data_IF_881633312166
#
_entry.id   IF_881633312166
#
_cell.length_a   1.000
_cell.length_b   1.000
_cell.length_c   1.000
_cell.angle_alpha   90.00
_cell.angle_beta   90.00
_cell.angle_gamma   90.00
#
_symmetry.space_group_name_H-M   'P 1'
#
loop_
_entity.id
_entity.type
_entity.pdbx_description
1 polymer ?
#
# COMPACT_ATOMS: atom_id res chain seq x y z
N UNK A 1 6.80 4.32 -0.60
CA UNK A 1 5.79 3.86 -0.36
C UNK A 1 6.48 2.63 0.07
N UNK A 2 7.67 1.84 0.01
CA UNK A 2 8.32 0.59 0.55
C UNK A 2 8.47 0.74 2.36
N UNK A 3 8.60 1.96 3.01
CA UNK A 3 8.22 2.10 3.91
C UNK A 3 7.14 2.09 5.08
N UNK A 4 6.25 1.85 3.99
CA UNK A 4 4.60 1.87 4.83
C UNK A 4 4.03 0.86 4.15
N UNK A 5 4.23 -0.07 4.18
CA UNK A 5 4.45 -1.87 3.51
C UNK A 5 4.60 -2.67 5.22
N UNK A 6 3.63 -3.03 5.38
CA UNK A 6 3.37 -3.82 6.71
C UNK A 6 4.68 -4.82 6.50
N UNK A 7 5.75 -5.15 7.43
CA UNK A 7 6.69 -6.21 7.19
C UNK A 7 6.51 -7.81 7.07
N UNK A 8 5.09 -7.99 7.30
CA UNK A 8 4.29 -9.16 6.84
C UNK A 8 4.27 -9.29 5.38
N UNK A 9 3.57 -8.16 4.72
CA UNK A 9 3.50 -8.04 3.33
C UNK A 9 4.75 -7.83 2.42
N UNK A 10 5.69 -7.10 2.67
CA UNK A 10 7.05 -7.25 2.21
C UNK A 10 7.31 -8.24 2.36
N UNK A 11 7.22 -9.30 3.02
CA UNK A 11 7.96 -10.75 3.00
C UNK A 11 7.14 -11.18 1.60
N UNK A 12 6.02 -10.92 1.79
CA UNK A 12 5.40 -12.04 1.08
C UNK A 12 6.03 -11.16 -0.48
N UNK A 13 5.76 -10.26 -0.29
CA UNK A 13 6.29 -9.66 -1.78
C UNK A 13 7.24 -9.98 -2.35
N UNK A 14 8.83 -9.76 -1.66
CA UNK A 14 9.89 -10.58 -1.57
C UNK A 14 10.14 -11.93 -1.62
N UNK A 15 9.27 -12.57 -1.43
CA UNK A 15 9.36 -14.21 -1.46
C UNK A 15 8.38 -14.50 -3.49
N UNK A 16 7.52 -13.84 -3.20
CA UNK A 16 7.05 -13.90 -4.84
C UNK A 16 8.21 -13.79 -6.02
N UNK A 17 8.61 -12.60 -5.53
CA UNK A 17 10.08 -12.42 -6.46
C UNK A 17 11.19 -12.89 -6.84
N UNK A 18 11.65 -13.90 -4.96
CA UNK A 18 12.51 -14.80 -5.45
C UNK A 18 12.01 -15.90 -6.16
N UNK A 19 10.82 -16.57 -5.89
CA UNK A 19 10.44 -17.46 -6.73
C UNK A 19 10.29 -17.03 -8.32
N UNK A 20 9.16 -16.05 -8.31
CA UNK A 20 9.62 -15.59 -9.75
C UNK A 20 10.98 -15.63 -10.70
N UNK A 21 11.81 -15.23 -10.17
CA UNK A 21 13.74 -15.29 -11.03
C UNK A 21 13.98 -16.61 -10.98
N UNK A 22 13.73 -17.51 -9.69
CA UNK A 22 14.17 -19.26 -9.66
C UNK A 22 13.38 -19.60 -11.21
N UNK A 23 11.90 -19.67 -11.10
CA UNK A 23 11.28 -19.84 -12.20
C UNK A 23 11.67 -18.80 -13.73
N UNK A 24 11.85 -18.36 -13.60
CA UNK A 24 12.79 -17.06 -14.77
C UNK A 24 13.90 -18.00 -15.19
N UNK A 25 14.84 -18.51 -14.09
CA UNK A 25 16.06 -19.38 -14.14
C UNK A 25 16.21 -20.28 -14.89
N UNK A 26 14.96 -21.41 -14.44
CA UNK A 26 14.69 -22.41 -14.82
C UNK A 26 14.05 -22.09 -16.15
N UNK A 27 13.68 -21.40 -16.96
CA UNK A 27 12.94 -20.98 -18.06
C UNK A 27 11.30 -21.83 -18.02
N UNK A 28 11.01 -21.92 -16.61
CA UNK A 28 9.66 -22.53 -16.31
C UNK A 28 8.76 -21.15 -16.64
N UNK A 29 7.92 -21.51 -17.61
CA UNK A 29 7.15 -20.75 -18.45
C UNK A 29 5.88 -20.31 -17.59
N UNK A 30 5.24 -21.70 -16.76
CA UNK A 30 4.19 -22.08 -16.29
C UNK A 30 4.38 -21.20 -14.57
N UNK A 31 5.53 -21.27 -14.08
CA UNK A 31 5.95 -20.74 -13.13
C UNK A 31 5.81 -19.41 -12.86
N UNK A 32 6.39 -19.16 -14.09
CA UNK A 32 6.60 -17.39 -14.58
C UNK A 32 5.19 -17.04 -13.95
N UNK A 33 4.18 -17.45 -14.96
CA UNK A 33 2.43 -16.33 -14.77
C UNK A 33 2.13 -17.06 -13.28
N UNK A 34 2.61 -17.94 -13.20
CA UNK A 34 1.98 -18.45 -11.15
C UNK A 34 2.71 -17.35 -10.55
N UNK A 35 3.70 -17.05 -10.64
CA UNK A 35 4.60 -16.50 -9.57
C UNK A 35 4.30 -14.51 -9.83
N UNK A 36 4.70 -14.50 -11.13
CA UNK A 36 3.78 -13.17 -11.33
C UNK A 36 2.78 -13.08 -11.20
N UNK A 37 1.33 -13.41 -11.37
CA UNK A 37 0.33 -13.14 -10.46
C UNK A 37 0.27 -13.61 -8.82
N UNK A 38 1.21 -14.20 -7.93
CA UNK A 38 1.17 -14.26 -6.84
C UNK A 38 1.83 -12.47 -5.87
N UNK A 39 2.89 -12.22 -7.48
CA UNK A 39 3.35 -11.23 -7.28
C UNK A 39 2.77 -10.17 -7.02
N UNK A 40 1.42 -9.89 -8.27
CA UNK A 40 1.03 -8.67 -8.45
C UNK A 40 -0.58 -8.70 -7.42
N UNK A 41 -0.88 -10.15 -6.66
CA UNK A 41 -2.09 -10.07 -5.69
C UNK A 41 -1.32 -9.51 -4.57
N UNK A 42 0.08 -10.21 -4.22
CA UNK A 42 0.53 -9.30 -3.02
C UNK A 42 0.75 -7.74 -2.59
N UNK A 43 0.91 -7.37 -3.54
CA UNK A 43 1.24 -6.08 -4.32
C UNK A 43 0.00 -5.18 -3.94
N UNK A 44 -0.96 -5.72 -4.78
CA UNK A 44 -2.48 -5.36 -4.26
C UNK A 44 -2.81 -5.35 -2.99
N UNK A 45 -2.80 -6.62 -2.26
CA UNK A 45 -3.04 -6.77 -0.87
C UNK A 45 -2.51 -5.35 -0.37
N UNK A 46 -0.96 -5.22 -0.18
CA UNK A 46 0.08 -4.50 0.76
C UNK A 46 -1.13 -2.93 0.19
N UNK A 47 -1.10 -2.36 -1.14
CA UNK A 47 -1.89 -1.50 -1.27
C UNK A 47 -3.24 -1.07 -0.66
N UNK A 48 -3.70 -2.34 -0.65
CA UNK A 48 -5.42 -2.19 -0.06
C UNK A 48 -4.98 -1.86 1.43
N UNK A 49 -4.20 -2.66 2.01
CA UNK A 49 -3.69 -2.42 3.39
C UNK A 49 -3.20 -0.92 4.15
N UNK A 50 -2.58 -0.25 2.98
CA UNK A 50 -1.76 0.49 3.55
C UNK A 50 -2.69 2.24 3.50
N UNK A 51 -4.39 1.68 2.58
CA UNK A 51 -5.10 2.32 2.29
C UNK A 51 -5.96 2.47 3.43
N UNK A 52 -6.49 1.21 4.17
CA UNK A 52 -6.95 0.60 5.36
C UNK A 52 -6.39 1.24 6.58
N UNK A 53 -5.12 0.93 6.53
CA UNK A 53 -3.82 1.85 7.53
C UNK A 53 -3.93 3.12 7.89
N UNK A 54 -4.36 3.60 6.69
CA UNK A 54 -4.34 5.55 6.29
C UNK A 54 -5.46 5.76 6.97
N UNK A 55 -6.81 5.09 6.71
CA UNK A 55 -8.10 5.26 6.98
C UNK A 55 -8.03 5.25 8.32
N UNK A 56 -7.78 4.30 8.78
CA UNK A 56 -8.17 4.12 10.66
C UNK A 56 -6.65 4.99 11.18
N UNK A 57 -5.49 5.36 10.48
CA UNK A 57 -4.76 6.02 11.33
C UNK A 57 -5.38 7.75 11.56
N UNK A 58 -6.34 7.85 10.34
CA UNK A 58 -7.07 9.67 9.97
C UNK A 58 -8.25 9.46 11.02
N UNK A 59 -8.81 7.97 11.59
CA UNK A 59 -10.09 8.61 12.53
C UNK A 59 -9.34 8.36 13.79
N UNK A 60 -8.45 7.41 13.94
CA UNK A 60 -7.52 7.59 15.74
C UNK A 60 -7.26 9.36 15.91
N UNK A 61 -6.55 10.03 14.94
CA UNK A 61 -6.11 11.80 15.32
C UNK A 61 -7.51 12.27 15.70
N UNK A 62 -8.77 11.72 15.09
CA UNK A 62 -9.36 12.69 15.51
C UNK A 62 -10.50 12.41 16.72
N UNK A 63 -9.80 11.28 17.47
CA UNK A 63 -10.28 11.22 19.00
C UNK A 63 -9.39 11.16 19.96
N UNK A 64 -8.16 11.81 19.54
CA UNK A 64 -6.56 12.05 20.36
C UNK A 64 -6.09 13.48 20.12
N UNK A 65 -6.80 14.31 20.15
CA UNK A 65 -6.64 15.87 19.49
C UNK A 65 -7.69 17.06 20.34
N UNK A 66 -8.12 16.80 21.60
CA UNK A 66 -8.45 17.95 22.36
C UNK A 66 -7.32 18.02 23.19
N UNK A 67 -6.35 19.20 22.85
CA UNK A 67 -5.13 19.94 23.53
C UNK A 67 -4.13 19.68 22.64
N UNK A 68 -3.04 20.51 22.00
CA UNK A 68 -1.97 20.80 21.93
C UNK A 68 -1.12 20.77 21.15
N UNK A 69 -0.93 22.22 20.27
CA UNK A 69 0.05 22.70 19.42
C UNK A 69 0.06 21.80 17.62
N UNK A 70 -0.24 22.96 17.28
CA UNK A 70 0.05 23.26 15.72
C UNK A 70 1.53 22.74 15.57
N UNK A 71 1.66 22.18 14.22
CA UNK A 71 2.34 22.15 13.05
C UNK A 71 1.89 20.99 11.87
N UNK A 72 2.13 21.69 10.57
CA UNK A 72 2.22 21.59 9.79
C UNK A 72 1.28 20.47 8.66
N UNK A 73 -0.11 20.48 8.66
CA UNK A 73 -0.54 20.14 7.02
C UNK A 73 -1.03 21.23 6.14
N UNK A 74 0.08 21.88 5.44
CA UNK A 74 -0.17 21.96 4.14
C UNK A 74 -0.55 21.46 3.06
N UNK A 75 -1.88 20.76 2.87
CA UNK A 75 -1.71 20.79 0.99
C UNK A 75 -2.12 19.08 1.40
N UNK A 76 -3.74 19.28 1.38
CA UNK A 76 -4.98 19.01 0.25
C UNK A 76 -5.81 19.58 0.52
N UNK A 77 -6.29 20.48 -0.05
CA UNK A 77 -7.14 21.26 0.10
C UNK A 77 -8.70 20.62 -0.26
N UNK A 78 -9.69 20.81 0.35
CA UNK A 78 -11.06 20.46 0.00
C UNK A 78 -11.31 20.85 -1.67
N UNK A 79 -11.91 20.01 -2.24
CA UNK A 79 -12.49 20.59 -4.07
C UNK A 79 -13.52 21.14 -3.68
N UNK A 80 -13.67 22.41 -3.25
CA UNK A 80 -14.30 23.30 -3.75
C UNK A 80 -15.27 23.06 -5.11
N UNK A 81 -16.21 22.20 -5.11
CA UNK A 81 -16.73 21.75 -6.42
C UNK A 81 -18.03 22.99 -6.51
N UNK A 82 -17.61 24.02 -7.01
CA UNK A 82 -18.63 25.23 -6.96
C UNK A 82 -19.29 24.80 -8.81
N UNK A 83 -20.68 25.01 -8.57
CA UNK A 83 -21.46 24.32 -9.25
C UNK A 83 -21.62 25.41 -10.30
N UNK A 84 -21.23 24.74 -11.37
CA UNK A 84 -21.18 25.59 -12.85
C UNK A 84 -22.70 25.46 -13.48
N UNK A 85 -23.81 26.64 -13.32
CA UNK A 85 -24.95 27.25 -13.58
C UNK A 85 -24.22 27.91 -14.55
#
# INVERSE_FOLDING_TARGET
YGEKIPVEKKEAIEKAVAELKKAHEAKDIAGIDTHMEALNAAWAAASEDIYKETQNASNNAANSSTEGSSTNTENVQDVDFEEVK
#
